data_IF_589419833117
#
_entry.id   IF_589419833117
#
_cell.length_a   1.000
_cell.length_b   1.000
_cell.length_c   1.000
_cell.angle_alpha   90.00
_cell.angle_beta   90.00
_cell.angle_gamma   90.00
#
_symmetry.space_group_name_H-M   'P 1'
#
loop_
_entity.id
_entity.type
_entity.pdbx_description
1 polymer ?
#
# COMPACT_ATOMS: atom_id res chain seq x y z
N UNK A 1 10.17 21.82 7.47
CA UNK A 1 9.44 21.09 7.28
C UNK A 1 10.66 19.35 7.87
N UNK A 2 9.52 18.38 8.34
CA UNK A 2 10.40 17.25 8.69
C UNK A 2 10.50 16.50 7.51
N UNK A 3 11.84 16.01 7.15
CA UNK A 3 11.79 15.04 5.93
C UNK A 3 11.32 13.65 6.40
N UNK A 4 10.80 12.97 6.12
CA UNK A 4 10.19 11.57 5.79
C UNK A 4 11.46 11.01 5.24
N UNK A 5 11.78 10.31 6.08
CA UNK A 5 12.70 8.78 4.74
C UNK A 5 12.01 7.36 4.48
N UNK A 6 12.17 7.22 3.63
CA UNK A 6 11.19 5.51 3.60
C UNK A 6 11.62 5.00 2.36
N UNK A 7 11.74 3.26 2.89
CA UNK A 7 12.46 2.19 2.88
C UNK A 7 11.66 1.29 2.73
N UNK A 8 11.71 0.05 1.92
CA UNK A 8 11.52 -1.05 2.17
C UNK A 8 11.55 -2.09 3.22
N UNK A 9 10.25 -3.07 3.42
CA UNK A 9 10.63 -3.81 4.65
C UNK A 9 11.20 -4.81 4.34
N UNK A 10 12.66 -4.77 5.16
CA UNK A 10 13.47 -6.17 5.21
C UNK A 10 13.65 -6.81 6.70
N UNK A 11 13.90 -7.66 6.59
CA UNK A 11 14.28 -8.30 7.83
C UNK A 11 14.87 -7.69 9.24
N UNK A 12 15.96 -6.74 8.27
CA UNK A 12 17.05 -5.79 9.66
C UNK A 12 15.67 -4.79 9.93
N UNK A 13 14.89 -4.66 9.41
CA UNK A 13 13.85 -3.11 9.61
C UNK A 13 12.11 -4.08 10.28
N UNK A 14 12.20 -5.34 10.71
CA UNK A 14 11.32 -5.70 11.09
C UNK A 14 10.95 -5.71 12.62
N UNK A 15 11.81 -5.42 13.16
CA UNK A 15 11.61 -4.83 14.86
C UNK A 15 10.78 -3.12 14.78
N UNK A 16 11.03 -2.34 13.62
CA UNK A 16 10.17 -1.27 13.39
C UNK A 16 9.07 -1.12 12.92
N UNK A 17 8.85 -2.78 12.06
CA UNK A 17 7.16 -2.72 11.23
C UNK A 17 6.66 -3.51 12.69
N UNK A 18 6.85 -4.18 13.44
CA UNK A 18 6.66 -4.84 14.61
C UNK A 18 5.58 -3.88 15.38
N UNK A 19 7.05 -3.22 15.72
CA UNK A 19 6.76 -1.71 16.75
C UNK A 19 5.34 -0.65 16.33
N UNK A 20 5.64 -0.81 14.99
CA UNK A 20 5.00 0.56 14.39
C UNK A 20 3.55 -0.15 14.43
N UNK A 21 3.16 -1.47 13.64
CA UNK A 21 1.69 -2.19 13.88
C UNK A 21 1.51 -2.40 15.63
N UNK A 22 2.14 -2.65 16.66
CA UNK A 22 2.04 -2.46 17.81
C UNK A 22 0.94 -4.11 17.66
N UNK A 23 0.79 -4.08 19.15
CA UNK A 23 -0.04 -5.32 20.05
C UNK A 23 -1.52 -5.57 18.79
N UNK A 24 -2.01 -4.66 18.43
CA UNK A 24 -3.00 -4.77 17.55
C UNK A 24 -2.65 -4.99 15.93
N UNK A 25 -1.66 -4.79 15.86
CA UNK A 25 -1.12 -5.45 14.14
C UNK A 25 -1.35 -4.26 13.22
N UNK A 26 -1.41 -3.22 13.40
CA UNK A 26 -1.98 -1.52 12.93
C UNK A 26 -3.59 -1.77 13.07
N UNK A 27 -4.15 -2.76 12.51
CA UNK A 27 -5.48 -2.82 12.83
C UNK A 27 -6.20 -4.41 12.98
N UNK A 28 -6.76 -4.51 14.45
CA UNK A 28 -7.59 -5.46 14.34
C UNK A 28 -6.84 -6.83 14.06
N UNK A 29 -5.18 -7.33 14.81
CA UNK A 29 -4.81 -8.49 14.10
C UNK A 29 -4.68 -8.51 12.69
N UNK A 30 -4.32 -7.54 11.67
CA UNK A 30 -4.48 -7.55 10.49
C UNK A 30 -3.10 -7.59 9.75
N UNK A 31 -2.22 -7.24 10.27
CA UNK A 31 -0.82 -7.15 9.72
C UNK A 31 -0.82 -6.81 8.24
N UNK A 32 -1.48 -6.18 7.58
CA UNK A 32 -1.33 -5.87 6.23
C UNK A 32 -2.09 -7.33 5.26
N UNK A 33 -2.33 -8.61 6.08
CA UNK A 33 -2.65 -9.43 5.23
C UNK A 33 -3.73 -9.73 4.59
N UNK A 34 -5.10 -8.73 4.55
CA UNK A 34 -6.41 -8.64 4.11
C UNK A 34 -6.23 -9.01 2.88
N UNK A 35 -5.63 -8.37 2.16
CA UNK A 35 -5.66 -8.36 0.92
C UNK A 35 -4.93 -9.41 0.07
N UNK A 36 -3.86 -10.15 0.72
CA UNK A 36 -2.73 -11.31 0.73
C UNK A 36 -3.08 -13.06 0.76
N UNK A 37 -3.99 -12.63 1.69
CA UNK A 37 -4.85 -14.11 1.97
C UNK A 37 -6.43 -14.45 1.77
N UNK A 38 -6.83 -15.68 1.21
CA UNK A 38 -8.09 -15.65 1.30
C UNK A 38 -8.68 -15.83 2.64
N UNK A 39 -10.22 -15.27 2.20
CA UNK A 39 -10.94 -14.68 3.26
C UNK A 39 -10.86 -15.66 4.91
N UNK A 40 -10.89 -16.88 4.26
CA UNK A 40 -10.80 -17.85 5.48
C UNK A 40 -9.65 -18.15 6.00
N UNK A 41 -8.83 -17.94 5.23
CA UNK A 41 -7.45 -18.49 6.07
C UNK A 41 -7.08 -17.07 6.83
N UNK A 42 -7.58 -15.58 6.22
CA UNK A 42 -7.05 -14.73 6.97
C UNK A 42 -8.18 -14.33 8.24
N UNK A 43 -9.38 -14.82 8.10
CA UNK A 43 -10.23 -15.11 9.43
C UNK A 43 -9.57 -15.83 10.47
N UNK A 44 -8.86 -16.78 9.93
CA UNK A 44 -8.28 -18.63 10.46
C UNK A 44 -6.95 -17.75 11.30
N UNK A 45 -6.32 -16.98 10.72
CA UNK A 45 -5.12 -16.68 11.37
C UNK A 45 -5.10 -14.89 11.79
N UNK A 46 -5.91 -14.59 11.93
CA UNK A 46 -6.13 -13.49 12.61
C UNK A 46 -4.99 -12.78 13.79
N UNK A 47 -4.34 -11.89 14.24
CA UNK A 47 -3.36 -11.60 15.05
C UNK A 47 -2.07 -12.13 14.92
N UNK A 48 -1.64 -12.75 15.91
CA UNK A 48 -0.22 -13.49 15.86
C UNK A 48 -0.28 -14.88 14.50
N UNK A 49 -1.05 -15.17 13.85
CA UNK A 49 -0.70 -15.63 12.58
C UNK A 49 -0.57 -14.97 11.24
N UNK A 50 -1.17 -13.92 11.18
CA UNK A 50 -1.33 -12.89 10.18
C UNK A 50 0.02 -12.17 10.43
N UNK A 51 0.80 -12.07 12.11
CA UNK A 51 2.06 -11.47 12.20
C UNK A 51 2.70 -12.33 11.49
N UNK A 52 3.27 -14.13 11.96
CA UNK A 52 4.01 -15.06 11.68
C UNK A 52 4.14 -14.99 10.01
N UNK A 53 3.09 -15.19 9.13
CA UNK A 53 2.81 -15.01 7.73
C UNK A 53 3.88 -13.66 7.19
N UNK A 54 3.19 -12.36 7.54
CA UNK A 54 4.02 -11.45 7.30
C UNK A 54 5.59 -11.33 7.30
N UNK A 55 6.32 -12.03 8.22
CA UNK A 55 7.53 -12.14 9.13
C UNK A 55 7.95 -13.05 7.82
N UNK A 56 7.31 -14.49 7.45
CA UNK A 56 7.91 -14.99 6.56
C UNK A 56 7.87 -14.79 5.22
N UNK A 57 7.10 -13.87 4.69
CA UNK A 57 7.45 -12.97 3.99
C UNK A 57 8.40 -11.76 3.76
N UNK A 58 8.71 -11.27 4.46
CA UNK A 58 9.78 -10.74 4.96
C UNK A 58 10.92 -11.04 4.68
N UNK A 59 11.04 -11.88 5.44
CA UNK A 59 12.29 -13.06 5.81
C UNK A 59 12.91 -13.79 4.53
N UNK A 60 11.79 -13.92 3.72
CA UNK A 60 12.02 -14.63 2.10
C UNK A 60 12.28 -13.27 1.01
N UNK A 61 12.97 -12.17 2.15
CA UNK A 61 13.30 -11.03 1.01
C UNK A 61 12.38 -10.42 -0.11
N UNK A 62 11.20 -10.73 0.31
CA UNK A 62 9.98 -10.19 -0.74
C UNK A 62 8.99 -9.09 -0.68
N UNK A 63 9.88 -8.04 0.55
CA UNK A 63 9.91 -6.78 0.52
C UNK A 63 8.22 -6.22 0.10
N UNK A 64 7.21 -6.19 0.91
CA UNK A 64 6.14 -6.82 0.89
C UNK A 64 5.46 -5.25 0.80
N UNK A 65 6.19 -4.14 1.67
CA UNK A 65 5.52 -2.50 1.54
C UNK A 65 6.81 -2.04 1.98
N UNK A 66 6.84 -0.85 2.61
CA UNK A 66 7.56 0.24 2.52
C UNK A 66 6.91 0.85 3.92
N UNK A 67 8.26 1.30 4.65
CA UNK A 67 8.02 1.81 5.53
C UNK A 67 8.66 3.70 5.83
N UNK A 68 8.15 4.24 6.35
CA UNK A 68 7.93 5.50 6.41
C UNK A 68 8.86 6.02 7.69
N UNK A 69 9.95 6.84 7.99
CA UNK A 69 10.60 7.30 9.31
C UNK A 69 10.86 8.65 9.37
N UNK A 70 10.68 8.85 10.56
CA UNK A 70 10.77 10.62 10.97
C UNK A 70 11.83 10.20 12.26
N UNK A 71 12.81 10.69 11.46
CA UNK A 71 13.84 10.51 12.48
C UNK A 71 14.09 9.31 12.06
N UNK A 72 14.69 8.14 13.26
CA UNK A 72 14.67 6.81 13.71
C UNK A 72 13.79 6.38 14.01
N UNK A 73 11.99 6.33 13.84
CA UNK A 73 11.21 5.66 14.38
C UNK A 73 10.66 6.02 12.98
N UNK A 74 9.98 4.57 13.20
CA UNK A 74 8.93 4.27 11.82
C UNK A 74 7.55 4.89 12.36
N UNK A 75 6.71 5.07 11.32
CA UNK A 75 5.43 6.30 11.44
C UNK A 75 4.57 5.95 10.57
N UNK A 76 5.00 5.36 9.50
CA UNK A 76 4.07 4.95 8.53
C UNK A 76 4.59 3.27 7.41
N UNK A 77 3.58 2.92 6.69
CA UNK A 77 3.33 2.03 6.22
C UNK A 77 2.75 1.92 4.78
N UNK A 78 2.93 1.48 3.64
CA UNK A 78 2.43 1.27 2.56
C UNK A 78 2.72 -0.31 1.76
N UNK A 79 1.50 -0.40 2.39
CA UNK A 79 1.40 -2.28 1.55
C UNK A 79 1.65 -2.20 -0.15
N UNK A 80 2.30 -3.11 -0.86
CA UNK A 80 2.71 -2.79 -2.18
C UNK A 80 3.33 -4.31 -2.52
N UNK A 81 2.46 -5.20 -3.73
CA UNK A 81 3.13 -6.34 -4.08
C UNK A 81 2.97 -6.11 -6.03
N UNK A 82 3.33 -7.31 -6.29
CA UNK A 82 2.34 -7.94 -7.71
C UNK A 82 1.28 -8.15 -6.94
N UNK A 83 0.03 -8.17 -8.54
CA UNK A 83 -0.87 -8.28 -8.32
C UNK A 83 -1.78 -9.79 -7.65
N UNK A 84 -0.80 -10.45 -8.65
CA UNK A 84 -1.15 -11.85 -8.15
C UNK A 84 -0.82 -12.86 -6.85
N UNK A 85 0.20 -11.63 -6.02
CA UNK A 85 1.11 -12.20 -4.62
C UNK A 85 -0.19 -11.34 -3.45
N UNK A 86 -1.77 -10.86 -4.30
CA UNK A 86 -2.78 -10.52 -3.48
C UNK A 86 -3.95 -11.18 -3.64
N UNK A 87 -3.82 -12.08 -3.07
CA UNK A 87 -5.12 -13.56 -3.48
C UNK A 87 -6.40 -13.00 -3.57
N UNK A 88 -6.99 -12.53 -1.79
CA UNK A 88 -8.10 -11.74 -2.40
C UNK A 88 -8.28 -10.63 -3.22
N UNK A 89 -7.26 -9.75 -3.53
CA UNK A 89 -7.29 -8.23 -4.55
C UNK A 89 -7.93 -9.47 -5.94
N UNK A 90 -7.24 -10.39 -6.07
CA UNK A 90 -7.52 -11.20 -7.32
C UNK A 90 -9.11 -11.62 -7.60
N UNK A 91 -9.30 -12.22 -6.23
CA UNK A 91 -10.60 -12.61 -6.27
C UNK A 91 -11.66 -11.84 -5.95
N UNK A 92 -11.34 -10.35 -6.19
CA UNK A 92 -12.21 -8.88 -5.27
C UNK A 92 -13.47 -9.25 -6.56
N UNK A 93 -14.65 -9.30 -6.32
CA UNK A 93 -15.76 -9.21 -7.22
C UNK A 93 -15.75 -7.56 -7.71
N UNK A 94 -15.05 -6.44 -6.41
CA UNK A 94 -15.80 -4.87 -7.02
C UNK A 94 -14.13 -4.69 -7.66
N UNK A 95 -13.29 -5.16 -7.04
CA UNK A 95 -11.80 -4.41 -7.37
C UNK A 95 -11.48 -5.42 -8.78
N UNK A 96 -11.92 -5.38 -9.63
CA UNK A 96 -11.70 -6.82 -11.14
C UNK A 96 -10.31 -5.82 -11.39
N UNK A 97 -9.57 -6.77 -12.07
CA UNK A 97 -8.71 -6.65 -13.24
C UNK A 97 -9.55 -5.61 -14.21
N UNK A 98 -8.74 -4.36 -14.52
CA UNK A 98 -9.02 -3.56 -15.45
C UNK A 98 -8.82 -3.90 -16.77
N UNK A 99 -7.82 -5.04 -17.03
CA UNK A 99 -7.46 -6.02 -18.20
C UNK A 99 -6.33 -6.70 -17.52
N UNK A 100 -5.38 -7.40 -18.84
CA UNK A 100 -4.24 -8.65 -18.56
C UNK A 100 -3.24 -8.49 -18.09
N UNK A 101 -2.99 -7.12 -18.24
CA UNK A 101 -1.47 -6.42 -18.08
C UNK A 101 -0.90 -6.68 -16.42
N UNK A 102 0.33 -7.01 -16.67
CA UNK A 102 1.47 -6.75 -15.21
C UNK A 102 0.96 -5.12 -14.11
N UNK A 103 0.81 -5.70 -13.20
CA UNK A 103 0.58 -4.46 -12.26
C UNK A 103 1.31 -4.68 -11.15
N UNK A 104 1.42 -3.73 -10.28
CA UNK A 104 1.84 -3.52 -8.93
C UNK A 104 0.58 -2.90 -7.93
N UNK A 105 0.54 -3.48 -6.60
CA UNK A 105 -0.69 -2.77 -6.14
C UNK A 105 -0.19 -2.00 -5.42
N UNK A 106 -0.63 -1.12 -4.70
CA UNK A 106 -0.67 -0.59 -3.53
C UNK A 106 -2.24 -0.76 -2.93
N UNK A 107 -1.95 -1.27 -1.85
CA UNK A 107 -3.18 -2.05 -1.05
C UNK A 107 -3.41 -1.77 0.14
N UNK A 108 -2.64 -0.84 1.27
CA UNK A 108 -2.86 -0.22 2.57
C UNK A 108 -1.70 0.39 2.64
N UNK A 109 -2.40 1.79 3.74
CA UNK A 109 -1.60 2.59 4.28
C UNK A 109 -2.20 2.73 6.21
N UNK A 110 -1.03 2.34 7.13
CA UNK A 110 -0.61 2.73 8.13
C UNK A 110 -0.01 3.75 8.44
N UNK A 111 -0.43 4.62 9.38
CA UNK A 111 0.30 5.43 9.42
C UNK A 111 -0.02 6.25 11.15
N UNK A 112 0.97 5.87 11.85
CA UNK A 112 0.76 6.66 13.13
C UNK A 112 -0.15 8.03 13.48
N UNK A 113 -0.68 8.17 14.90
CA UNK A 113 -1.86 9.00 14.30
C UNK A 113 -0.62 10.34 14.65
N UNK A 114 0.76 10.76 15.20
CA UNK A 114 1.25 11.49 15.31
C UNK A 114 1.65 11.91 14.22
N UNK A 115 1.51 11.62 13.22
CA UNK A 115 2.58 11.53 11.74
C UNK A 115 1.50 11.91 10.71
N UNK A 116 -0.01 11.68 11.17
CA UNK A 116 -1.13 12.09 10.10
C UNK A 116 -1.37 13.83 10.09
N UNK A 117 -0.97 14.22 8.99
CA UNK A 117 -1.56 15.78 8.25
C UNK A 117 -0.32 16.40 7.82
N UNK A 118 0.94 15.22 7.74
CA UNK A 118 1.88 15.94 7.74
C UNK A 118 2.68 15.65 6.19
N UNK A 119 1.86 15.24 4.94
CA UNK A 119 2.42 14.53 3.77
C UNK A 119 2.95 13.27 3.76
N UNK A 120 3.06 12.32 4.70
CA UNK A 120 3.86 11.14 4.55
C UNK A 120 3.20 10.29 3.84
N UNK A 121 1.62 10.28 3.40
CA UNK A 121 1.27 9.44 2.56
C UNK A 121 1.67 9.54 1.26
N UNK A 122 2.19 10.68 0.71
CA UNK A 122 2.76 11.10 -0.99
C UNK A 122 4.39 10.90 -0.62
N UNK A 123 4.92 10.48 0.51
CA UNK A 123 6.50 9.78 0.77
C UNK A 123 6.54 8.43 0.36
N UNK A 124 5.68 7.42 0.72
CA UNK A 124 4.90 6.13 0.99
C UNK A 124 4.68 6.05 -0.80
N UNK A 125 3.92 6.46 -1.07
CA UNK A 125 3.41 6.37 -2.77
C UNK A 125 4.34 6.08 -3.72
N UNK A 126 5.68 7.38 -3.25
CA UNK A 126 6.49 8.07 -3.84
C UNK A 126 7.34 6.44 -4.00
N UNK A 127 7.43 6.42 -2.75
CA UNK A 127 8.69 5.09 -2.46
C UNK A 127 8.29 4.27 -3.03
N UNK A 128 6.81 3.50 -2.87
CA UNK A 128 6.54 2.60 -3.23
C UNK A 128 6.01 2.24 -5.05
N UNK A 129 6.39 3.49 -5.50
CA UNK A 129 6.47 3.29 -6.93
C UNK A 129 7.95 3.37 -7.49
N UNK A 130 9.01 3.98 -6.78
CA UNK A 130 10.35 3.55 -6.57
C UNK A 130 10.92 2.20 -6.34
N UNK A 131 10.54 1.53 -5.86
CA UNK A 131 10.14 -0.03 -5.23
C UNK A 131 9.87 -0.81 -6.88
N UNK A 132 8.34 -0.35 -6.53
CA UNK A 132 7.73 -1.25 -7.87
C UNK A 132 8.77 -1.16 -9.27
N UNK A 133 9.72 0.51 -9.66
CA UNK A 133 10.43 0.60 -10.73
C UNK A 133 11.29 -0.58 -10.86
N UNK A 134 12.16 -0.14 -9.45
CA UNK A 134 13.39 -0.96 -9.47
C UNK A 134 13.38 -2.76 -9.35
N UNK A 135 11.97 -3.28 -9.32
CA UNK A 135 11.36 -4.56 -9.51
C UNK A 135 10.94 -5.06 -10.89
N UNK A 136 11.02 -3.97 -11.91
CA UNK A 136 10.69 -4.22 -13.03
C UNK A 136 9.48 -3.44 -13.42
N UNK A 137 8.17 -3.44 -12.31
CA UNK A 137 7.21 -3.25 -12.77
C UNK A 137 7.05 -1.73 -13.60
N UNK A 138 5.84 -2.14 -14.76
CA UNK A 138 5.72 -0.80 -15.74
C UNK A 138 4.20 -0.29 -15.79
N UNK A 139 3.81 -0.71 -14.89
CA UNK A 139 2.30 -0.26 -13.95
C UNK A 139 1.94 -0.60 -12.19
N UNK A 140 1.63 0.81 -11.92
CA UNK A 140 1.34 0.73 -10.24
C UNK A 140 -0.35 0.97 -10.69
N UNK A 141 -0.84 0.34 -9.66
CA UNK A 141 -2.59 0.59 -9.81
C UNK A 141 -2.82 0.62 -8.08
N UNK A 142 -3.51 1.38 -8.09
CA UNK A 142 -4.04 1.59 -6.68
C UNK A 142 -5.70 1.95 -6.33
N UNK A 143 -6.25 1.67 -5.65
CA UNK A 143 -7.48 1.88 -5.14
C UNK A 143 -7.75 2.68 -4.14
N UNK A 144 -8.01 4.07 -4.02
CA UNK A 144 -8.24 4.81 -3.49
C UNK A 144 -10.18 5.62 -3.28
N UNK A 145 -9.85 5.84 -2.08
CA UNK A 145 -11.61 6.52 -2.06
C UNK A 145 -11.36 7.56 -2.59
N UNK A 146 -12.55 7.92 -3.56
CA UNK A 146 -12.97 9.35 -3.79
C UNK A 146 -13.51 10.26 -2.87
N UNK A 147 -12.72 10.92 -2.69
CA UNK A 147 -13.72 11.89 -1.38
C UNK A 147 -14.84 13.16 -1.59
N UNK A 148 -14.14 13.38 -3.45
CA UNK A 148 -15.02 14.21 -4.02
C UNK A 148 -16.27 13.32 -4.81
N UNK A 149 -16.44 12.14 -4.26
CA UNK A 149 -17.62 11.73 -5.04
C UNK A 149 -18.81 12.44 -4.36
N UNK A 150 -20.55 12.41 -4.73
CA UNK A 150 -21.37 13.07 -4.21
C UNK A 150 -21.60 11.60 -2.81
N UNK A 151 -21.55 10.88 -2.42
CA UNK A 151 -22.20 10.17 -1.60
C UNK A 151 -20.94 11.07 0.07
N UNK A 152 -19.63 11.11 -0.77
CA UNK A 152 -18.51 11.61 0.26
C UNK A 152 -18.56 12.98 0.33
N UNK A 153 -18.73 13.89 -0.36
CA UNK A 153 -19.11 15.29 -0.10
C UNK A 153 -19.27 15.98 0.86
N UNK A 154 -18.53 16.83 1.60
CA UNK A 154 -18.37 17.23 3.00
C UNK A 154 -18.33 16.36 4.59
N UNK A 155 -18.20 14.86 3.51
CA UNK A 155 -18.26 14.24 5.07
C UNK A 155 -16.51 14.04 5.51
N UNK A 156 -16.19 13.84 6.87
CA UNK A 156 -14.71 14.15 7.15
C UNK A 156 -14.05 12.81 6.91
N UNK A 157 -13.43 12.88 6.25
CA UNK A 157 -12.32 11.44 6.29
C UNK A 157 -11.91 10.54 7.34
N UNK A 158 -12.42 9.74 7.05
CA UNK A 158 -12.17 8.38 8.18
C UNK A 158 -11.13 7.60 8.12
N UNK A 159 -9.97 7.24 8.43
CA UNK A 159 -8.88 6.65 8.07
C UNK A 159 -9.03 5.04 8.48
N UNK A 160 -10.68 4.57 8.98
CA UNK A 160 -10.94 3.06 8.66
C UNK A 160 -10.72 2.78 7.57
N UNK A 161 -12.34 3.12 6.68
CA UNK A 161 -12.89 3.35 5.04
C UNK A 161 -11.65 3.63 4.77
N UNK A 162 -10.72 4.78 4.75
CA UNK A 162 -9.69 5.21 3.71
C UNK A 162 -8.23 4.84 3.97
N UNK A 163 -8.18 3.04 4.64
CA UNK A 163 -6.72 2.52 4.56
C UNK A 163 -6.02 2.07 3.33
N UNK A 164 -6.48 2.58 2.31
CA UNK A 164 -6.25 2.12 0.83
C UNK A 164 -5.94 3.76 0.18
N UNK A 165 -6.12 4.39 1.25
CA UNK A 165 -5.95 6.11 0.20
C UNK A 165 -6.99 6.69 -0.26
N UNK A 166 -6.24 8.15 0.12
CA UNK A 166 -7.29 9.17 -0.75
C UNK A 166 -6.91 9.29 -2.44
N UNK A 167 -8.33 9.51 -3.19
CA UNK A 167 -7.71 9.65 -4.61
C UNK A 167 -6.94 10.77 -5.14
N UNK A 168 -7.00 12.13 -4.06
CA UNK A 168 -6.34 13.48 -4.60
C UNK A 168 -4.85 13.00 -4.10
N UNK A 169 -4.43 12.62 -3.16
CA UNK A 169 -2.98 12.03 -3.17
C UNK A 169 -2.41 11.52 -4.31
N UNK A 170 -2.87 10.48 -4.73
CA UNK A 170 -2.79 9.72 -5.87
C UNK A 170 -2.60 10.46 -7.52
N UNK A 171 -3.37 11.54 -7.32
CA UNK A 171 -3.55 12.35 -8.87
C UNK A 171 -2.24 13.52 -8.70
N UNK A 172 -2.13 13.72 -7.13
CA UNK A 172 -1.26 15.04 -7.13
C UNK A 172 0.33 14.38 -8.19
N UNK A 173 0.25 12.86 -7.93
CA UNK A 173 1.64 12.20 -8.49
C UNK A 173 1.37 11.53 -9.40
N UNK A 174 0.92 11.89 -10.14
CA UNK A 174 0.30 11.54 -11.39
C UNK A 174 -0.37 10.23 -12.16
N UNK A 175 -1.25 9.42 -11.02
CA UNK A 175 -1.85 8.41 -11.48
C UNK A 175 -3.58 9.25 -11.78
N UNK A 176 -4.05 8.14 -12.67
CA UNK A 176 -5.44 8.77 -13.75
C UNK A 176 -6.15 7.49 -12.97
N UNK A 177 -7.44 8.39 -13.17
CA UNK A 177 -8.47 7.28 -13.07
C UNK A 177 -9.03 6.37 -14.51
N UNK A 178 -8.81 4.41 -14.32
CA UNK A 178 -9.18 3.77 -15.05
C UNK A 178 -10.37 3.31 -15.44
N UNK A 179 -10.64 2.99 -13.79
CA UNK A 179 -12.13 2.56 -13.82
C UNK A 179 -12.95 3.12 -12.30
N UNK A 180 -14.20 3.46 -12.28
CA UNK A 180 -14.58 3.22 -10.92
C UNK A 180 -15.26 2.05 -10.52
N UNK A 181 -14.83 1.48 -9.15
CA UNK A 181 -15.15 0.34 -8.79
C UNK A 181 -16.26 0.38 -7.99
N UNK A 182 -16.85 1.33 -7.18
CA UNK A 182 -17.98 2.12 -6.65
C UNK A 182 -18.32 3.41 -6.66
N UNK A 183 -19.16 3.79 -6.14
CA UNK A 183 -19.52 5.31 -6.15
C UNK A 183 -18.56 5.91 -5.72
N UNK A 184 -17.54 5.23 -4.21
CA UNK A 184 -16.38 6.07 -3.22
C UNK A 184 -15.81 5.77 -3.86
N UNK A 185 -15.14 4.37 -4.79
CA UNK A 185 -13.92 3.87 -4.68
C UNK A 185 -13.37 3.74 -6.29
N UNK A 186 -11.93 4.60 -6.52
CA UNK A 186 -11.74 3.94 -7.59
C UNK A 186 -10.61 3.12 -8.01
N UNK A 187 -10.27 3.09 -9.45
CA UNK A 187 -8.92 2.43 -9.91
C UNK A 187 -8.10 2.85 -10.69
N UNK A 188 -7.23 3.28 -9.93
CA UNK A 188 -6.35 4.25 -10.25
C UNK A 188 -4.68 3.78 -10.78
N UNK A 189 -3.94 4.22 -12.01
CA UNK A 189 -2.99 3.65 -12.79
C UNK A 189 -1.93 4.64 -12.87
N UNK A 190 -0.83 4.23 -12.56
CA UNK A 190 0.09 5.21 -13.15
C UNK A 190 1.24 4.26 -13.96
N UNK A 191 1.29 4.61 -14.98
CA UNK A 191 2.46 4.12 -15.97
C UNK A 191 3.84 4.36 -16.11
N UNK A 192 4.61 3.52 -15.44
CA UNK A 192 5.94 3.80 -15.11
C UNK A 192 6.87 3.81 -16.44
N UNK A 193 7.26 4.79 -16.90
CA UNK A 193 8.25 4.92 -18.45
C UNK A 193 9.72 3.56 -17.48
N UNK A 194 9.91 2.55 -18.53
CA UNK A 194 10.81 1.78 -18.29
C UNK A 194 11.96 2.64 -17.88
N UNK A 195 13.05 2.14 -17.36
CA UNK A 195 14.29 2.88 -17.43
C UNK A 195 15.40 2.20 -17.94
N UNK A 196 15.42 2.83 -19.35
CA UNK A 196 16.40 2.97 -20.27
C UNK A 196 17.77 2.90 -19.70
N UNK A 197 18.51 1.26 -19.05
CA UNK A 197 19.91 1.46 -19.00
C UNK A 197 20.83 2.07 -20.22
N UNK A 198 20.89 2.89 -20.34
CA UNK A 198 21.84 3.37 -20.70
C UNK A 198 23.41 2.64 -21.09
N UNK A 199 23.65 1.31 -21.93
CA UNK A 199 24.60 0.60 -22.09
C UNK A 199 25.61 1.38 -22.54
N UNK A 200 26.46 1.48 -21.16
CA UNK A 200 27.95 2.36 -20.93
C UNK A 200 28.55 1.70 -22.24
N UNK A 201 28.99 1.89 -23.56
CA UNK A 201 29.92 1.93 -24.52
C UNK A 201 31.61 1.69 -24.31
#
# INVERSE_FOLDING_TARGET
MTAFRCFPATSERWSDLENLFGKNGANAGCWCMFWRLERSMFKKTKGEGNRQILKQIVDADKQPGILAYEGNQAVGWCGIAPRPDLIALENSRILKRVDDRAVWSITCFFISREARGKGIMECLIKAAIAHARSNGAQIVEAYPIDMQSPKLLGQVFNSYSGYMGVASAFRTLGFEEVQRASETQLIMRLMIKAHVKRKAK
#
